data_IF_372332590178
#
_entry.id   IF_372332590178
#
_cell.length_a   1.000
_cell.length_b   1.000
_cell.length_c   1.000
_cell.angle_alpha   90.00
_cell.angle_beta   90.00
_cell.angle_gamma   90.00
#
_symmetry.space_group_name_H-M   'P 1'
#
loop_
_entity.id
_entity.type
_entity.pdbx_description
1 polymer ?
#
# COMPACT_ATOMS: atom_id res chain seq x y z
N UNK A 1 1.17 28.70 -14.01
CA UNK A 1 1.28 27.81 -13.29
C UNK A 1 0.98 28.40 -11.79
N UNK A 2 -0.36 27.86 -11.90
CA UNK A 2 -0.78 27.91 -10.02
C UNK A 2 0.26 27.51 -9.44
N UNK A 3 0.48 28.19 -8.16
CA UNK A 3 1.23 27.81 -7.85
C UNK A 3 0.34 26.64 -6.97
N UNK A 4 1.02 25.42 -6.15
CA UNK A 4 0.33 24.47 -5.46
C UNK A 4 0.19 25.49 -3.99
N UNK A 5 -0.77 24.84 -3.50
CA UNK A 5 -1.23 25.95 -2.17
C UNK A 5 -0.32 24.94 -1.13
N UNK A 6 -1.12 25.25 -0.03
CA UNK A 6 -0.26 24.53 1.16
C UNK A 6 -1.11 22.89 1.02
N UNK A 7 -0.43 22.12 1.18
CA UNK A 7 -1.35 20.68 1.04
C UNK A 7 -2.34 20.84 2.89
N UNK A 8 -3.93 20.24 2.36
CA UNK A 8 -4.13 20.11 3.88
C UNK A 8 -3.63 19.55 5.05
N UNK A 9 -4.34 19.78 5.76
CA UNK A 9 -3.65 19.00 7.04
C UNK A 9 -3.61 17.66 7.17
N UNK A 10 -2.56 17.21 7.54
CA UNK A 10 -1.85 15.23 7.52
C UNK A 10 -1.76 14.80 6.22
N UNK A 11 -2.20 16.06 5.08
CA UNK A 11 -2.06 15.27 3.32
C UNK A 11 -0.57 15.76 3.17
N UNK A 12 0.22 15.10 2.41
CA UNK A 12 1.46 14.95 1.66
C UNK A 12 1.31 15.80 0.55
N UNK A 13 0.32 15.84 -0.16
CA UNK A 13 0.06 16.13 -1.60
C UNK A 13 -0.56 17.34 -1.06
N UNK A 14 0.02 18.49 -1.83
CA UNK A 14 -1.27 19.72 -1.83
C UNK A 14 -2.29 19.79 -3.29
N UNK A 15 -1.95 18.84 -4.39
CA UNK A 15 -2.54 19.31 -5.37
C UNK A 15 -3.58 17.48 -5.54
N UNK A 16 -4.26 17.65 -6.26
CA UNK A 16 -4.46 16.80 -6.97
C UNK A 16 -4.50 16.44 -8.81
N UNK A 17 -3.61 15.91 -9.21
CA UNK A 17 -3.50 16.22 -10.83
C UNK A 17 -4.47 15.51 -11.66
N UNK A 18 -4.93 15.76 -12.76
CA UNK A 18 -5.73 14.73 -13.21
C UNK A 18 -4.95 13.54 -13.60
N UNK A 19 -5.35 12.20 -13.89
CA UNK A 19 -4.89 10.99 -13.91
C UNK A 19 -4.29 11.26 -15.34
N UNK A 20 -3.02 10.80 -16.18
CA UNK A 20 -3.09 10.92 -17.28
C UNK A 20 -3.40 10.01 -18.50
N UNK A 21 -3.89 8.71 -17.79
CA UNK A 21 -4.35 7.53 -18.46
C UNK A 21 -6.16 8.14 -18.75
N UNK A 22 -6.54 8.93 -17.97
CA UNK A 22 -8.25 9.53 -18.08
C UNK A 22 -8.03 10.28 -18.86
N UNK A 23 -9.22 10.04 -20.10
CA UNK A 23 -9.75 10.96 -21.21
C UNK A 23 -10.64 12.15 -20.58
N UNK A 24 -10.92 12.35 -19.43
CA UNK A 24 -11.58 12.54 -18.77
C UNK A 24 -11.59 13.26 -17.36
N UNK A 25 -11.16 14.45 -16.52
CA UNK A 25 -11.14 14.69 -15.12
C UNK A 25 -11.78 15.64 -15.05
N UNK A 26 -12.51 15.83 -13.27
CA UNK A 26 -13.32 16.96 -12.85
C UNK A 26 -12.35 17.96 -12.50
N UNK A 27 -12.33 19.31 -13.10
CA UNK A 27 -11.68 20.06 -12.57
C UNK A 27 -12.21 21.07 -11.41
N UNK A 28 -12.26 20.65 -9.97
CA UNK A 28 -13.26 21.35 -8.89
C UNK A 28 -12.66 22.90 -9.14
N UNK A 29 -11.45 23.51 -9.55
CA UNK A 29 -10.98 25.10 -9.34
C UNK A 29 -11.96 25.62 -10.00
N UNK A 30 -12.55 25.34 -11.25
CA UNK A 30 -13.70 26.30 -12.15
C UNK A 30 -15.02 26.44 -11.53
N UNK A 31 -15.71 25.55 -10.34
CA UNK A 31 -16.45 25.61 -9.52
C UNK A 31 -16.67 26.39 -7.99
N UNK A 32 -15.47 27.00 -8.05
CA UNK A 32 -15.40 27.94 -6.54
C UNK A 32 -16.34 29.34 -6.55
N UNK A 33 -17.43 28.88 -6.56
CA UNK A 33 -18.19 30.19 -6.78
C UNK A 33 -18.18 30.59 -4.68
N UNK A 34 -17.89 31.87 -4.75
CA UNK A 34 -17.81 32.50 -3.39
C UNK A 34 -16.85 31.28 -1.92
N UNK A 35 -15.89 32.48 -1.52
CA UNK A 35 -15.16 32.01 -0.32
C UNK A 35 -16.12 31.98 0.84
N UNK A 36 -16.79 30.42 1.88
CA UNK A 36 -16.55 30.86 2.96
C UNK A 36 -16.79 29.48 3.51
N UNK A 37 -16.79 28.32 2.55
CA UNK A 37 -16.79 26.97 2.86
C UNK A 37 -16.04 25.84 4.21
N UNK A 38 -15.74 25.36 5.01
CA UNK A 38 -14.93 25.08 5.60
C UNK A 38 -14.30 24.14 4.57
N UNK A 39 -13.32 23.83 4.27
CA UNK A 39 -13.19 22.42 2.73
C UNK A 39 -12.84 21.89 4.00
N UNK A 40 -13.16 20.66 4.13
CA UNK A 40 -12.31 19.80 5.70
C UNK A 40 -11.61 18.86 4.36
N UNK A 41 -10.40 18.95 4.76
CA UNK A 41 -9.33 17.92 4.17
C UNK A 41 -9.98 16.36 3.87
N UNK A 42 -10.04 15.85 2.22
CA UNK A 42 -10.73 14.88 2.28
C UNK A 42 -10.54 13.81 3.48
N UNK A 43 -11.87 12.85 3.55
CA UNK A 43 -11.93 12.01 4.20
C UNK A 43 -11.45 11.01 3.78
N UNK A 44 -10.65 10.04 4.03
CA UNK A 44 -10.07 8.50 3.17
C UNK A 44 -10.91 7.56 3.18
N UNK A 45 -11.12 6.91 2.02
CA UNK A 45 -12.31 6.05 1.39
C UNK A 45 -11.37 4.70 1.65
N UNK A 46 -11.68 3.29 2.13
CA UNK A 46 -11.34 2.82 1.74
C UNK A 46 -11.70 1.60 1.02
N UNK A 47 -11.57 0.97 -0.25
CA UNK A 47 -12.38 0.47 -1.23
C UNK A 47 -11.97 -0.82 -1.24
N UNK A 48 -13.18 -1.86 -1.96
CA UNK A 48 -12.15 -3.75 -1.94
C UNK A 48 -11.43 -3.50 -3.51
N UNK A 49 -10.16 -4.18 -3.24
CA UNK A 49 -9.52 -4.33 -4.68
C UNK A 49 -9.65 -5.54 -4.42
N UNK A 50 -10.42 -6.23 -5.76
CA UNK A 50 -11.44 -7.16 -6.48
C UNK A 50 -10.10 -8.32 -7.21
N UNK A 51 -8.99 -7.50 -6.91
CA UNK A 51 -7.62 -8.29 -7.80
C UNK A 51 -7.41 -10.04 -7.21
N UNK A 52 -7.37 -10.93 -8.38
CA UNK A 52 -7.59 -12.47 -7.35
C UNK A 52 -6.17 -12.97 -6.96
N UNK A 53 -4.78 -12.56 -7.24
CA UNK A 53 -3.30 -12.74 -7.04
C UNK A 53 -3.05 -11.42 -5.67
N UNK A 54 -2.01 -11.89 -5.08
CA UNK A 54 -1.38 -11.13 -4.60
C UNK A 54 -0.19 -10.96 -4.87
N UNK A 55 0.64 -12.01 -5.24
CA UNK A 55 2.06 -12.01 -5.44
C UNK A 55 2.38 -11.43 -7.03
N UNK A 56 3.14 -10.44 -7.16
CA UNK A 56 3.61 -9.37 -7.85
C UNK A 56 5.41 -9.95 -8.28
N UNK A 57 5.98 -10.13 -9.20
CA UNK A 57 7.20 -10.24 -9.50
C UNK A 57 7.86 -9.25 -10.28
N UNK A 58 8.96 -8.86 -9.72
CA UNK A 58 10.09 -8.13 -10.20
C UNK A 58 11.51 -8.55 -10.85
N UNK A 59 11.92 -7.71 -11.97
CA UNK A 59 13.32 -8.77 -12.54
C UNK A 59 14.50 -7.36 -12.04
N UNK A 60 14.41 -6.86 -11.12
CA UNK A 60 15.62 -5.57 -11.05
C UNK A 60 16.65 -6.53 -10.47
N UNK A 61 17.81 -6.30 -11.05
CA UNK A 61 19.01 -6.52 -10.23
C UNK A 61 19.65 -5.72 -9.14
N UNK A 62 19.08 -4.56 -8.97
CA UNK A 62 19.10 -3.66 -8.01
C UNK A 62 18.24 -3.86 -6.18
N UNK A 63 17.08 -5.01 -6.78
CA UNK A 63 16.15 -5.32 -5.42
C UNK A 63 16.43 -6.53 -4.87
N UNK A 64 16.94 -6.55 -3.64
CA UNK A 64 17.51 -7.97 -3.30
C UNK A 64 16.26 -9.59 -3.23
N UNK A 65 15.05 -8.86 -3.21
CA UNK A 65 13.94 -10.00 -3.85
C UNK A 65 13.32 -9.65 -5.06
N UNK A 66 12.88 -11.31 -5.61
CA UNK A 66 11.98 -10.74 -6.88
C UNK A 66 9.99 -11.07 -6.82
N UNK A 67 9.58 -11.75 -5.78
CA UNK A 67 8.62 -11.82 -4.69
C UNK A 67 8.17 -10.33 -4.15
N UNK A 68 6.95 -10.40 -4.36
CA UNK A 68 6.06 -9.09 -3.50
C UNK A 68 4.96 -9.40 -2.97
N UNK A 69 4.51 -8.67 -2.34
CA UNK A 69 3.18 -8.78 -1.69
C UNK A 69 2.58 -7.31 -0.93
N UNK A 70 1.33 -6.73 -1.75
CA UNK A 70 0.66 -5.45 -0.88
C UNK A 70 -0.53 -5.88 -0.24
N UNK A 71 -1.11 -5.88 0.51
CA UNK A 71 -2.23 -6.07 1.17
C UNK A 71 -3.09 -4.87 0.62
N UNK A 72 -2.34 -3.63 0.60
CA UNK A 72 -3.28 -2.32 0.12
C UNK A 72 -2.12 -1.91 -1.52
N UNK A 73 -3.42 -1.04 -1.72
CA UNK A 73 -2.91 0.25 -3.02
C UNK A 73 -2.86 0.93 -2.67
N UNK A 74 -2.14 2.08 -2.37
CA UNK A 74 -2.32 3.76 -1.77
C UNK A 74 -1.44 3.55 -0.52
N UNK A 75 -1.57 4.66 0.09
CA UNK A 75 -0.94 4.47 1.71
C UNK A 75 -1.67 6.06 2.34
N UNK A 76 -2.12 5.76 3.55
CA UNK A 76 -2.64 6.83 4.40
C UNK A 76 -1.15 8.15 4.97
N UNK A 77 -0.09 7.14 5.18
CA UNK A 77 1.02 7.95 5.37
C UNK A 77 1.53 9.48 3.99
N UNK A 78 0.76 9.20 2.94
CA UNK A 78 1.23 10.08 2.45
C UNK A 78 2.29 10.56 2.01
N UNK A 79 3.34 10.00 1.84
CA UNK A 79 4.58 10.83 2.01
C UNK A 79 4.39 11.93 0.64
N UNK A 80 5.34 12.87 0.46
CA UNK A 80 5.25 13.49 -0.61
C UNK A 80 6.01 13.26 -2.01
N UNK A 81 6.85 12.32 -1.14
CA UNK A 81 8.16 11.88 -2.04
C UNK A 81 8.26 10.47 -2.78
N UNK A 82 6.96 10.08 -2.39
CA UNK A 82 6.61 8.73 -2.17
C UNK A 82 6.86 8.26 -3.97
N UNK A 83 7.61 7.57 -4.12
CA UNK A 83 7.58 6.98 -5.52
C UNK A 83 6.62 5.86 -6.67
N UNK A 84 5.71 5.56 -4.99
CA UNK A 84 4.71 4.40 -5.80
C UNK A 84 3.59 5.77 -5.84
N UNK A 85 3.20 7.09 -5.89
CA UNK A 85 2.40 7.31 -6.39
C UNK A 85 1.35 7.84 -8.10
N UNK A 86 2.64 7.36 -8.39
CA UNK A 86 2.27 7.24 -10.00
C UNK A 86 1.28 5.90 -10.34
N UNK A 87 1.68 4.70 -9.61
CA UNK A 87 1.21 3.85 -9.59
C UNK A 87 -0.67 3.84 -9.43
N UNK A 88 -0.92 4.64 -8.82
CA UNK A 88 -2.17 5.00 -8.39
C UNK A 88 -3.17 5.60 -9.65
N UNK A 89 -2.26 6.44 -10.79
CA UNK A 89 -2.82 6.07 -11.94
C UNK A 89 -3.56 5.22 -12.69
N UNK A 90 -2.73 3.84 -12.73
CA UNK A 90 -3.52 2.92 -13.24
C UNK A 90 -4.30 1.96 -12.79
N UNK A 91 -4.85 2.34 -11.34
CA UNK A 91 -6.30 2.84 -10.99
C UNK A 91 -7.43 3.01 -11.19
N UNK A 92 -7.18 4.37 -12.20
CA UNK A 92 -8.09 5.24 -12.28
C UNK A 92 -8.06 6.95 -11.90
N UNK A 93 -7.36 6.57 -10.45
CA UNK A 93 -6.92 7.57 -9.49
C UNK A 93 -5.73 8.91 -9.98
N UNK A 94 -6.04 10.02 -9.29
CA UNK A 94 -4.53 10.94 -8.82
C UNK A 94 -3.62 10.39 -8.29
N UNK A 95 -2.49 10.53 -9.07
CA UNK A 95 -1.03 10.31 -8.18
C UNK A 95 -1.21 11.40 -7.11
N UNK A 96 -1.73 12.38 -7.02
CA UNK A 96 -1.53 13.21 -5.51
C UNK A 96 -2.50 12.77 -4.54
N UNK A 97 -3.71 13.73 -4.21
CA UNK A 97 -4.39 13.31 -2.98
C UNK A 97 -4.83 12.21 -3.26
N UNK A 98 -5.92 11.70 -3.91
CA UNK A 98 -5.86 10.16 -4.44
C UNK A 98 -5.15 8.99 -3.58
N UNK A 99 -4.49 9.32 -3.94
CA UNK A 99 -3.10 8.50 -3.37
C UNK A 99 -3.08 7.99 -1.91
N UNK A 100 -3.88 9.02 -1.15
CA UNK A 100 -3.69 8.92 -0.02
C UNK A 100 -4.87 8.79 1.11
N UNK A 101 -5.80 9.06 0.33
CA UNK A 101 -6.68 9.08 0.39
C UNK A 101 -7.98 8.07 -0.42
N UNK A 102 -7.54 7.53 -1.32
CA UNK A 102 -8.40 6.57 -1.75
C UNK A 102 -7.60 5.35 -1.95
N UNK A 103 -7.54 4.38 -0.45
CA UNK A 103 -6.72 3.29 -0.51
C UNK A 103 -7.94 1.95 -0.73
N UNK A 104 -7.36 1.25 -1.67
CA UNK A 104 -7.55 0.21 -2.04
C UNK A 104 -7.53 -0.84 -1.28
N UNK A 105 -8.03 -2.30 -0.60
CA UNK A 105 -8.25 -3.14 0.40
C UNK A 105 -7.91 -4.38 -0.11
N UNK A 106 -6.91 -5.35 -0.15
CA UNK A 106 -7.16 -6.41 -0.45
C UNK A 106 -7.94 -7.41 0.84
N UNK A 107 -8.99 -7.58 0.83
CA UNK A 107 -9.34 -8.57 2.22
C UNK A 107 -9.25 -9.43 2.24
N UNK A 108 -9.00 -9.99 1.36
CA UNK A 108 -8.72 -11.84 1.19
C UNK A 108 -6.81 -12.27 1.04
N UNK A 109 -6.13 -11.12 0.84
CA UNK A 109 -4.87 -10.85 1.05
C UNK A 109 -4.24 -12.33 1.87
N UNK A 110 -4.73 -13.00 3.35
CA UNK A 110 -4.12 -13.84 3.40
C UNK A 110 -4.30 -15.02 2.54
N UNK A 111 -5.93 -15.16 2.59
CA UNK A 111 -6.29 -16.11 1.54
C UNK A 111 -5.91 -16.63 0.54
N UNK A 112 -5.56 -15.58 -0.34
CA UNK A 112 -4.87 -16.01 -1.81
C UNK A 112 -3.94 -16.17 -1.37
N UNK A 113 -2.92 -15.34 -0.35
CA UNK A 113 -1.18 -15.99 -0.10
C UNK A 113 -1.19 -17.56 0.07
N UNK A 114 -2.29 -17.51 1.12
CA UNK A 114 -2.20 -19.37 1.34
C UNK A 114 -2.27 -20.13 0.09
N UNK A 115 -2.98 -19.69 -0.57
CA UNK A 115 -3.27 -20.20 -2.03
C UNK A 115 -2.39 -20.14 -2.82
N UNK A 116 -1.74 -19.32 -2.53
CA UNK A 116 -0.30 -19.06 -4.03
C UNK A 116 1.00 -20.03 -3.53
N UNK A 117 1.16 -19.92 -2.11
CA UNK A 117 2.40 -20.42 -1.25
C UNK A 117 2.20 -22.27 -1.01
N UNK A 118 0.90 -22.74 -1.44
CA UNK A 118 0.60 -24.13 -1.90
C UNK A 118 0.75 -24.71 -3.09
N UNK A 119 0.58 -23.94 -3.92
CA UNK A 119 0.56 -23.98 -5.35
C UNK A 119 2.03 -24.86 -5.71
N UNK A 120 2.12 -26.26 -6.19
CA UNK A 120 3.56 -27.02 -6.89
C UNK A 120 4.04 -26.07 -7.83
N UNK A 121 3.75 -24.69 -8.16
CA UNK A 121 4.55 -23.65 -9.13
C UNK A 121 5.30 -22.97 -8.00
N UNK A 122 5.20 -22.58 -6.69
CA UNK A 122 5.39 -21.83 -6.25
C UNK A 122 7.20 -22.29 -5.44
N UNK A 123 8.17 -21.68 -5.71
CA UNK A 123 9.45 -21.55 -5.17
C UNK A 123 10.19 -21.08 -4.08
N UNK A 124 10.09 -21.84 -2.77
CA UNK A 124 10.57 -20.75 -1.91
C UNK A 124 11.35 -19.84 -1.63
N UNK A 125 11.25 -18.52 -2.19
CA UNK A 125 12.23 -17.51 -2.34
C UNK A 125 11.80 -16.02 -1.14
N UNK A 126 12.31 -15.52 -0.42
CA UNK A 126 12.06 -14.06 0.19
C UNK A 126 11.07 -13.37 -0.56
N UNK A 127 9.71 -13.49 0.20
CA UNK A 127 9.00 -12.22 -0.20
C UNK A 127 9.06 -10.73 0.32
N UNK A 128 9.15 -9.68 -0.36
CA UNK A 128 9.19 -8.76 -0.78
C UNK A 128 7.45 -8.31 0.46
N UNK A 129 7.08 -7.71 1.62
CA UNK A 129 6.03 -7.15 1.86
C UNK A 129 6.10 -5.43 1.87
N UNK A 130 4.71 -5.14 1.13
CA UNK A 130 5.02 -3.52 0.80
C UNK A 130 6.14 -2.88 0.47
N UNK A 131 6.81 -3.24 -0.99
CA UNK A 131 7.10 -2.31 -1.73
C UNK A 131 6.69 -0.85 -2.25
N UNK A 132 5.39 -1.14 -2.93
CA UNK A 132 4.79 0.49 -3.10
C UNK A 132 3.46 0.80 -2.28
N UNK A 133 3.30 0.33 -1.06
CA UNK A 133 2.82 0.65 -0.24
C UNK A 133 3.24 0.66 1.78
N UNK A 134 2.18 1.17 2.77
CA UNK A 134 2.80 0.49 4.25
C UNK A 134 2.29 -0.56 4.06
N UNK A 135 2.42 -1.54 4.93
CA UNK A 135 1.76 -2.99 5.26
C UNK A 135 1.48 -2.11 7.00
N UNK A 136 1.51 -1.32 7.43
CA UNK A 136 1.31 -1.04 8.74
C UNK A 136 0.51 0.30 8.63
N UNK A 137 0.19 1.02 7.22
CA UNK A 137 -0.67 2.02 7.56
C UNK A 137 -1.99 2.28 9.11
N UNK A 138 -2.36 3.57 9.24
CA UNK A 138 -3.77 3.64 10.47
C UNK A 138 -4.18 2.51 10.24
N UNK A 139 -5.17 1.91 8.89
CA UNK A 139 -6.35 1.08 9.12
C UNK A 139 -5.86 -0.35 9.34
N UNK A 140 -4.45 -0.70 9.54
CA UNK A 140 -4.23 -2.34 9.85
C UNK A 140 -4.35 -2.26 11.26
N UNK A 141 -4.67 -1.38 12.03
CA UNK A 141 -4.87 -1.47 13.47
C UNK A 141 -6.16 -2.15 13.51
N UNK A 142 -7.34 -2.29 12.44
CA UNK A 142 -8.37 -2.84 12.44
C UNK A 142 -8.72 -4.10 11.66
N UNK A 143 -7.77 -4.18 10.28
CA UNK A 143 -7.87 -4.95 10.01
C UNK A 143 -6.91 -5.99 9.74
N UNK A 144 -6.20 -5.86 10.10
CA UNK A 144 -4.98 -6.73 10.22
C UNK A 144 -4.36 -8.04 8.96
N UNK A 145 -5.00 -7.32 8.05
CA UNK A 145 -4.42 -7.64 7.04
C UNK A 145 -2.60 -8.60 6.95
N UNK A 146 -1.94 -7.27 7.59
CA UNK A 146 -0.70 -8.04 7.47
C UNK A 146 -0.29 -8.87 8.12
N UNK A 147 -1.42 -8.80 9.51
CA UNK A 147 -0.55 -9.84 10.51
C UNK A 147 -1.07 -11.53 10.08
N UNK A 148 -2.15 -11.36 9.21
CA UNK A 148 -2.85 -12.54 8.49
C UNK A 148 -1.94 -12.99 7.97
N UNK A 149 -1.49 -12.00 6.90
CA UNK A 149 0.18 -13.12 5.87
C UNK A 149 0.87 -13.10 6.62
N UNK A 150 1.28 -12.79 7.41
CA UNK A 150 2.30 -13.24 8.21
C UNK A 150 2.59 -14.35 8.73
N UNK A 151 0.82 -14.85 9.59
CA UNK A 151 0.56 -15.88 9.86
C UNK A 151 0.47 -16.71 9.12
N UNK A 152 0.25 -16.78 7.92
CA UNK A 152 0.39 -17.49 6.33
C UNK A 152 1.87 -17.93 6.28
N UNK A 153 2.47 -16.67 5.84
CA UNK A 153 4.02 -16.82 5.99
C UNK A 153 5.12 -17.64 6.86
N UNK A 154 4.58 -17.59 8.54
CA UNK A 154 4.95 -18.60 9.18
C UNK A 154 4.78 -20.01 9.28
N UNK A 155 3.11 -20.62 8.87
CA UNK A 155 2.96 -21.72 8.47
C UNK A 155 3.20 -21.91 7.60
N UNK A 156 3.78 -21.49 6.44
CA UNK A 156 4.57 -21.86 5.14
C UNK A 156 6.04 -21.98 5.72
N UNK A 157 6.49 -21.16 6.77
CA UNK A 157 7.89 -20.73 6.88
C UNK A 157 8.77 -20.54 5.99
N UNK A 158 7.61 -19.46 4.85
CA UNK A 158 8.30 -18.88 4.26
C UNK A 158 9.17 -17.55 4.47
N UNK A 159 10.09 -17.30 4.26
CA UNK A 159 11.09 -15.83 4.30
C UNK A 159 10.47 -14.58 4.01
N UNK A 160 10.42 -13.70 4.39
CA UNK A 160 10.22 -12.39 4.36
C UNK A 160 10.88 -11.21 4.80
N UNK A 161 10.58 -10.33 4.27
CA UNK A 161 10.69 -8.57 4.35
C UNK A 161 10.09 -8.18 4.73
N UNK A 162 10.43 -6.78 5.44
CA UNK A 162 9.39 -6.07 5.48
C UNK A 162 9.23 -4.92 5.44
N UNK A 163 8.71 -3.96 4.97
CA UNK A 163 9.70 -2.50 4.78
C UNK A 163 7.92 -1.76 5.55
N UNK A 164 8.10 -0.52 6.50
CA UNK A 164 7.31 0.18 7.22
C UNK A 164 8.16 1.64 7.81
N UNK A 165 7.48 2.05 7.92
CA UNK A 165 7.17 3.33 8.83
C UNK A 165 6.50 3.69 9.97
N UNK A 166 5.52 2.70 10.10
CA UNK A 166 4.97 2.62 11.79
C UNK A 166 5.25 1.88 12.57
N UNK A 167 5.47 2.31 14.01
CA UNK A 167 5.76 1.79 15.06
C UNK A 167 4.75 0.28 14.99
N UNK A 168 3.31 0.15 14.36
CA UNK A 168 2.46 -0.85 14.35
C UNK A 168 2.92 -2.11 14.83
N UNK A 169 4.33 -1.79 13.84
CA UNK A 169 5.03 -3.38 13.46
C UNK A 169 5.47 -4.11 14.95
N UNK A 170 5.31 -3.19 16.16
CA UNK A 170 5.47 -4.16 17.37
C UNK A 170 4.33 -4.67 17.97
N UNK A 171 3.46 -4.24 17.35
CA UNK A 171 2.66 -5.54 17.27
C UNK A 171 2.86 -7.11 17.42
N UNK A 172 3.40 -6.88 16.23
CA UNK A 172 3.15 -8.74 15.77
C UNK A 172 4.68 -9.16 15.95
N UNK A 173 5.73 -8.57 17.18
CA UNK A 173 6.82 -9.21 17.52
C UNK A 173 6.37 -10.65 17.67
N UNK A 174 6.25 -10.94 18.01
CA UNK A 174 5.25 -12.80 18.61
C UNK A 174 5.43 -13.29 16.78
N UNK A 175 5.01 -13.11 15.93
CA UNK A 175 5.15 -13.67 14.60
C UNK A 175 6.19 -13.47 14.11
N UNK A 176 6.50 -12.18 14.36
CA UNK A 176 8.32 -12.15 13.23
C UNK A 176 9.55 -12.61 14.65
N UNK A 177 9.47 -12.71 15.28
CA UNK A 177 10.53 -13.54 16.56
C UNK A 177 10.14 -15.51 16.42
N UNK A 178 9.14 -16.02 15.38
CA UNK A 178 8.44 -17.32 15.47
C UNK A 178 9.09 -17.27 13.50
N UNK A 179 8.74 -16.27 13.15
CA UNK A 179 9.71 -16.34 11.75
C UNK A 179 11.26 -16.47 11.84
N UNK A 180 11.80 -15.85 12.86
CA UNK A 180 13.20 -15.38 12.84
C UNK A 180 13.93 -16.76 13.26
N UNK A 181 12.90 -17.67 14.36
CA UNK A 181 13.26 -18.81 14.39
C UNK A 181 13.59 -19.86 13.24
N UNK A 182 12.82 -20.04 12.90
CA UNK A 182 12.79 -20.40 11.85
C UNK A 182 13.83 -20.12 9.77
N UNK A 183 14.79 -19.00 10.74
CA UNK A 183 15.62 -18.42 9.51
C UNK A 183 14.41 -17.95 8.44
N UNK A 184 13.33 -17.49 8.75
CA UNK A 184 12.47 -16.68 7.83
C UNK A 184 11.99 -15.44 8.08
N UNK A 185 12.72 -14.64 8.31
CA UNK A 185 12.95 -13.63 8.54
C UNK A 185 14.40 -12.34 7.58
N UNK A 186 14.07 -11.86 6.83
CA UNK A 186 14.92 -10.65 6.28
C UNK A 186 15.67 -9.48 6.70
N UNK A 187 16.66 -9.22 6.42
CA UNK A 187 16.93 -7.62 6.81
C UNK A 187 17.91 -7.58 5.69
N UNK A 188 18.03 -6.37 4.78
CA UNK A 188 18.45 -6.09 3.87
C UNK A 188 19.03 -4.66 4.38
#
# INVERSE_FOLDING_TARGET
MTMPGNPPHGRGSAFNPPNRFERLHYDAAEFEDDADTENPAPATQFLVDTARSIISYNDSPDVGFSASINPYRGCEHGCAYCYARPYHEYLGFSAGLDFETRILVKRDAPELLRKELASDRWQPQTIGLSGVTDCYQPIERRLKLTRGCLEVLLEARNPVVIVTKNHLVSRDADLLSELARWQASAVF
#
